data_IF_002210906969
#
_entry.id   IF_002210906969
#
_cell.length_a   1.000
_cell.length_b   1.000
_cell.length_c   1.000
_cell.angle_alpha   90.00
_cell.angle_beta   90.00
_cell.angle_gamma   90.00
#
_symmetry.space_group_name_H-M   'P 1'
#
loop_
_entity.id
_entity.type
_entity.pdbx_description
1 polymer ?
#
# COMPACT_ATOMS: atom_id res chain seq x y z
N UNK A 1 10.21 15.44 -39.89
CA UNK A 1 9.18 14.65 -39.47
C UNK A 1 7.52 15.33 -39.40
N UNK A 2 6.33 14.83 -40.04
CA UNK A 2 5.02 15.38 -40.73
C UNK A 2 4.74 16.32 -39.13
N UNK A 3 4.13 17.62 -39.30
CA UNK A 3 3.74 18.13 -38.24
C UNK A 3 2.22 17.99 -37.74
N UNK A 4 1.13 17.16 -38.41
CA UNK A 4 0.37 17.17 -37.92
C UNK A 4 0.55 15.37 -36.91
N UNK A 5 1.61 14.53 -37.50
CA UNK A 5 2.08 13.46 -36.47
C UNK A 5 3.13 14.25 -34.99
N UNK A 6 3.21 14.99 -35.13
CA UNK A 6 3.87 15.35 -33.69
C UNK A 6 3.17 16.54 -32.70
N UNK A 7 2.18 17.34 -33.58
CA UNK A 7 1.09 17.74 -33.02
C UNK A 7 0.34 16.66 -32.31
N UNK A 8 -0.23 15.39 -32.54
CA UNK A 8 -0.82 13.96 -31.88
C UNK A 8 0.48 13.31 -30.74
N UNK A 9 1.09 13.16 -30.80
CA UNK A 9 2.09 13.05 -30.07
C UNK A 9 1.94 13.73 -28.60
N UNK A 10 2.51 15.19 -29.19
CA UNK A 10 2.45 16.30 -27.92
C UNK A 10 1.20 15.83 -27.33
N UNK A 11 -0.14 16.08 -27.42
CA UNK A 11 -1.55 16.00 -27.06
C UNK A 11 -1.91 14.62 -26.19
N UNK A 12 -1.33 13.81 -26.66
CA UNK A 12 -1.38 12.21 -25.83
C UNK A 12 -0.41 12.77 -24.81
N UNK A 13 0.73 13.18 -24.85
CA UNK A 13 1.96 13.08 -23.99
C UNK A 13 1.64 14.34 -22.55
N UNK A 14 0.50 15.27 -22.97
CA UNK A 14 0.08 16.46 -22.11
C UNK A 14 -0.92 15.66 -21.58
N UNK A 15 -2.14 14.89 -21.89
CA UNK A 15 -3.16 14.48 -20.77
C UNK A 15 -2.14 13.20 -20.34
N UNK A 16 -1.38 12.81 -20.56
CA UNK A 16 -0.77 11.50 -19.62
C UNK A 16 0.07 12.22 -18.51
N UNK A 17 0.51 13.58 -18.92
CA UNK A 17 1.09 14.36 -17.78
C UNK A 17 0.30 14.49 -16.80
N UNK A 18 -1.12 15.39 -17.12
CA UNK A 18 -1.93 15.97 -16.30
C UNK A 18 -2.93 14.71 -15.49
N UNK A 19 -3.01 13.77 -16.35
CA UNK A 19 -3.34 12.54 -15.42
C UNK A 19 -2.69 11.87 -13.93
N UNK A 20 -1.27 12.49 -14.70
CA UNK A 20 -0.25 11.69 -13.78
C UNK A 20 -0.33 12.82 -12.26
N UNK A 21 -0.31 13.50 -12.78
CA UNK A 21 -0.36 15.17 -11.88
C UNK A 21 -2.31 15.11 -11.06
N UNK A 22 -3.05 14.31 -11.43
CA UNK A 22 -4.33 13.91 -11.16
C UNK A 22 -5.12 15.44 -11.29
N UNK A 23 -4.73 16.10 -12.72
CA UNK A 23 -5.78 17.27 -13.17
C UNK A 23 -6.63 16.51 -13.99
N UNK A 24 -7.55 15.86 -13.58
CA UNK A 24 -8.64 15.62 -14.62
C UNK A 24 -9.74 16.28 -14.92
N UNK A 25 -9.36 17.35 -14.22
CA UNK A 25 -10.49 18.52 -15.33
C UNK A 25 -9.85 19.58 -16.07
N UNK A 26 -8.69 19.70 -15.56
CA UNK A 26 -7.51 20.04 -16.90
C UNK A 26 -7.21 19.46 -17.97
N UNK A 27 -7.52 18.20 -17.80
CA UNK A 27 -7.38 16.89 -18.93
C UNK A 27 -8.80 17.47 -19.78
N UNK A 28 -10.05 17.42 -19.18
CA UNK A 28 -11.21 17.78 -20.15
C UNK A 28 -11.10 19.23 -20.58
N UNK A 29 -10.73 19.84 -19.77
CA UNK A 29 -10.90 21.27 -20.55
C UNK A 29 -9.40 21.87 -21.75
N UNK A 30 -8.65 20.49 -21.49
CA UNK A 30 -7.79 20.69 -22.43
C UNK A 30 -8.08 19.18 -23.85
N UNK A 31 -9.15 18.69 -23.24
CA UNK A 31 -9.69 18.05 -24.75
C UNK A 31 -10.38 18.12 -25.10
N UNK A 32 -11.46 19.35 -24.94
CA UNK A 32 -12.51 20.02 -25.73
C UNK A 32 -11.88 20.92 -26.84
N UNK A 33 -10.82 21.22 -27.24
CA UNK A 33 -9.70 21.91 -27.99
C UNK A 33 -8.64 20.68 -29.00
N UNK A 34 -8.93 19.86 -28.48
CA UNK A 34 -7.62 18.95 -29.22
C UNK A 34 -8.12 17.21 -30.01
N UNK A 35 -6.76 16.74 -30.54
CA UNK A 35 -6.87 15.36 -31.16
C UNK A 35 -7.97 14.60 -31.38
N UNK A 36 -8.44 14.18 -32.37
CA UNK A 36 -9.15 12.58 -32.23
C UNK A 36 -8.48 11.28 -32.18
N UNK A 37 -7.80 11.62 -31.66
CA UNK A 37 -6.75 10.45 -31.62
C UNK A 37 -7.37 8.91 -30.49
N UNK A 38 -7.15 7.63 -30.81
CA UNK A 38 -8.36 7.25 -29.96
C UNK A 38 -7.06 7.33 -28.74
N UNK A 39 -5.78 7.58 -28.30
CA UNK A 39 -5.37 7.65 -26.94
C UNK A 39 -5.64 8.55 -26.28
N UNK A 40 -6.05 9.74 -26.74
CA UNK A 40 -6.64 11.05 -26.47
C UNK A 40 -8.24 11.11 -25.67
N UNK A 41 -8.67 9.69 -26.19
CA UNK A 41 -10.04 9.59 -26.14
C UNK A 41 -10.10 8.70 -25.03
N UNK A 42 -8.88 7.97 -24.78
CA UNK A 42 -8.54 6.69 -23.81
C UNK A 42 -8.40 7.78 -22.47
N UNK A 43 -7.57 8.58 -22.54
CA UNK A 43 -7.29 9.74 -21.13
C UNK A 43 -8.15 10.56 -20.94
N UNK A 44 -9.03 10.78 -21.64
CA UNK A 44 -10.55 11.51 -21.19
C UNK A 44 -11.19 11.03 -20.50
N UNK A 45 -11.66 9.34 -21.05
CA UNK A 45 -12.06 8.54 -20.73
C UNK A 45 -11.54 7.98 -18.73
N UNK A 46 -10.46 7.67 -18.94
CA UNK A 46 -9.74 7.74 -17.27
C UNK A 46 -9.92 8.82 -16.52
N UNK A 47 -9.77 9.87 -16.80
CA UNK A 47 -10.29 11.08 -16.37
C UNK A 47 -11.90 11.77 -15.94
N UNK A 48 -12.95 11.05 -16.70
CA UNK A 48 -14.14 10.66 -16.51
C UNK A 48 -14.42 9.83 -15.30
N UNK A 49 -13.58 8.71 -15.43
CA UNK A 49 -13.90 7.65 -14.51
C UNK A 49 -13.53 8.23 -13.01
N UNK A 50 -12.40 8.81 -13.26
CA UNK A 50 -11.87 9.40 -11.69
C UNK A 50 -12.74 10.46 -11.26
N UNK A 51 -13.96 11.71 -11.94
CA UNK A 51 -14.43 12.44 -11.59
C UNK A 51 -15.72 11.77 -11.45
N UNK A 52 -16.18 10.34 -11.77
CA UNK A 52 -17.48 9.48 -11.33
C UNK A 52 -18.25 10.35 -12.74
N UNK A 53 -17.92 10.62 -13.77
CA UNK A 53 -18.68 11.59 -14.88
C UNK A 53 -18.92 10.29 -16.35
N UNK A 54 -20.55 10.54 -16.80
CA UNK A 54 -20.78 9.46 -17.70
C UNK A 54 -19.56 8.75 -18.71
N UNK A 55 -19.27 7.64 -19.30
CA UNK A 55 -18.31 7.12 -19.81
C UNK A 55 -18.29 7.31 -21.09
N UNK A 56 -17.40 7.60 -22.54
CA UNK A 56 -17.64 7.72 -23.69
C UNK A 56 -17.52 6.48 -24.24
N UNK A 57 -18.14 6.27 -25.07
CA UNK A 57 -17.81 5.14 -26.02
C UNK A 57 -16.72 4.13 -26.30
N UNK A 58 -16.07 3.11 -26.16
CA UNK A 58 -14.47 2.93 -26.11
C UNK A 58 -14.04 2.50 -27.22
N UNK A 59 -12.69 2.32 -27.98
CA UNK A 59 -12.77 2.31 -29.06
C UNK A 59 -11.67 1.04 -28.65
N UNK A 60 -11.55 -0.32 -28.94
CA UNK A 60 -10.91 -1.23 -28.49
C UNK A 60 -9.19 -1.46 -29.29
N UNK A 61 -9.11 -0.19 -29.35
CA UNK A 61 -7.22 -0.24 -30.15
C UNK A 61 -6.61 0.40 -29.76
N UNK A 62 -6.45 1.93 -28.47
CA UNK A 62 -5.54 2.55 -28.35
C UNK A 62 -4.88 1.89 -27.12
N UNK A 63 -3.89 2.86 -27.10
CA UNK A 63 -2.36 2.36 -26.31
C UNK A 63 -2.78 2.31 -25.26
N UNK A 64 -4.02 3.23 -23.84
CA UNK A 64 -4.37 2.61 -22.83
C UNK A 64 -5.64 1.92 -22.73
N UNK A 65 -6.04 1.29 -24.22
CA UNK A 65 -7.47 0.37 -23.88
C UNK A 65 -7.75 -0.37 -22.86
N UNK A 66 -6.33 -1.23 -22.31
CA UNK A 66 -6.53 -1.73 -21.49
C UNK A 66 -6.29 -1.85 -20.02
N UNK A 67 -5.82 -0.01 -19.72
CA UNK A 67 -5.98 0.94 -18.50
C UNK A 67 -7.44 1.00 -18.67
N UNK A 68 -7.63 1.07 -19.37
CA UNK A 68 -9.16 2.14 -19.41
C UNK A 68 -10.44 1.14 -18.79
N UNK A 69 -9.95 -0.44 -19.33
CA UNK A 69 -10.96 -1.95 -19.10
C UNK A 69 -10.51 -2.13 -17.90
N UNK A 70 -9.15 -2.13 -16.91
CA UNK A 70 -8.42 -2.10 -15.68
C UNK A 70 -9.24 -0.98 -14.80
N UNK A 71 -9.43 0.27 -15.25
CA UNK A 71 -9.73 1.14 -14.41
C UNK A 71 -11.31 1.44 -14.54
N UNK A 72 -12.35 1.17 -15.53
CA UNK A 72 -13.47 0.72 -15.45
C UNK A 72 -13.91 -0.28 -14.53
N UNK A 73 -13.08 -1.35 -14.28
CA UNK A 73 -13.76 -2.47 -13.23
C UNK A 73 -13.20 -2.25 -11.67
N UNK A 74 -12.03 -1.20 -11.67
CA UNK A 74 -11.97 -0.61 -10.38
C UNK A 74 -12.95 0.72 -9.76
N UNK A 75 -13.20 1.26 -10.60
CA UNK A 75 -14.79 2.40 -10.20
C UNK A 75 -15.91 1.31 -10.01
N UNK A 76 -16.29 -0.01 -11.05
CA UNK A 76 -17.46 -0.71 -10.45
C UNK A 76 -16.89 -1.14 -9.80
N UNK A 77 -16.14 -1.10 -8.79
CA UNK A 77 -15.90 -2.11 -7.25
C UNK A 77 -15.40 -3.40 -7.82
N UNK A 78 -15.21 -3.82 -9.41
CA UNK A 78 -14.87 -5.48 -9.01
C UNK A 78 -13.30 -5.39 -8.65
N UNK A 79 -12.97 -5.17 -7.67
CA UNK A 79 -11.47 -5.33 -7.79
C UNK A 79 -10.19 -6.57 -7.65
N UNK A 80 -11.49 -7.56 -7.90
CA UNK A 80 -10.18 -8.78 -8.28
C UNK A 80 -9.81 -8.68 -9.58
N UNK A 81 -10.69 -8.23 -10.52
CA UNK A 81 -10.71 -8.14 -12.17
C UNK A 81 -10.06 -6.88 -12.43
N UNK A 82 -10.15 -5.67 -11.43
CA UNK A 82 -9.43 -4.84 -11.84
C UNK A 82 -7.68 -4.94 -11.56
N UNK A 83 -7.72 -5.67 -10.47
CA UNK A 83 -6.21 -5.92 -9.79
C UNK A 83 -5.25 -7.27 -10.88
N UNK A 84 -6.01 -7.88 -11.78
CA UNK A 84 -5.69 -8.90 -12.57
C UNK A 84 -5.21 -7.95 -13.85
N UNK A 85 -6.56 -7.09 -13.93
CA UNK A 85 -5.85 -5.89 -15.08
C UNK A 85 -4.87 -5.33 -15.18
N UNK A 86 -5.08 -4.00 -14.06
CA UNK A 86 -3.76 -3.63 -13.85
C UNK A 86 -2.59 -4.26 -13.56
N UNK A 87 -2.32 -5.51 -13.12
CA UNK A 87 -1.21 -6.11 -13.50
C UNK A 87 -0.86 -6.34 -14.38
N UNK A 88 -1.52 -6.51 -15.23
CA UNK A 88 -1.08 -6.54 -16.83
C UNK A 88 -0.32 -5.23 -17.49
N UNK A 89 -1.01 -4.38 -16.95
CA UNK A 89 -0.69 -2.95 -17.57
C UNK A 89 0.47 -2.46 -16.80
N UNK A 90 0.75 -2.88 -15.95
CA UNK A 90 1.74 -2.61 -15.10
C UNK A 90 3.12 -3.77 -15.84
N UNK A 91 2.96 -4.50 -15.89
CA UNK A 91 4.21 -5.96 -16.38
C UNK A 91 5.19 -5.59 -17.44
N UNK A 92 3.89 -5.19 -18.18
CA UNK A 92 3.87 -5.44 -19.93
C UNK A 92 3.81 -3.91 -20.51
N UNK A 93 3.87 -2.23 -20.10
CA UNK A 93 3.51 -1.34 -20.41
C UNK A 93 4.92 -0.47 -19.63
N UNK A 94 5.32 -0.92 -18.94
CA UNK A 94 6.29 0.19 -17.99
C UNK A 94 5.67 1.40 -17.66
N UNK A 95 4.37 2.37 -18.47
CA UNK A 95 3.76 3.43 -17.96
C UNK A 95 3.27 3.50 -16.15
N UNK A 96 3.98 3.73 -15.70
CA UNK A 96 2.87 3.82 -14.35
C UNK A 96 3.07 5.09 -13.65
N UNK A 97 1.93 5.75 -13.27
CA UNK A 97 1.76 6.84 -12.52
C UNK A 97 1.88 6.16 -10.85
N UNK A 98 2.02 7.16 -10.26
CA UNK A 98 1.11 6.80 -8.55
C UNK A 98 0.15 6.67 -8.65
N UNK A 99 -0.99 7.12 -9.01
CA UNK A 99 -2.04 7.21 -9.15
C UNK A 99 -2.34 5.88 -9.71
N UNK A 100 -1.66 5.12 -10.66
CA UNK A 100 -1.93 3.64 -11.38
C UNK A 100 -1.56 2.84 -9.79
N UNK A 101 -0.30 2.80 -9.42
CA UNK A 101 0.01 1.98 -8.10
C UNK A 101 -1.27 2.21 -7.21
N UNK A 102 -1.56 3.44 -6.57
CA UNK A 102 -2.37 3.22 -5.41
C UNK A 102 -3.54 2.46 -5.89
N UNK A 103 -3.97 2.44 -7.25
CA UNK A 103 -5.60 2.26 -7.49
C UNK A 103 -5.70 0.28 -7.70
N UNK A 104 -3.86 0.15 -7.94
CA UNK A 104 -3.65 -1.35 -8.29
C UNK A 104 -3.17 -1.59 -6.62
N UNK A 105 -2.70 -0.99 -5.92
CA UNK A 105 -2.89 -1.73 -4.29
C UNK A 105 -3.72 -1.52 -3.74
N UNK A 106 -4.73 -0.58 -3.87
CA UNK A 106 -6.29 -0.73 -3.20
C UNK A 106 -6.91 -1.91 -3.79
N UNK A 107 -6.84 -2.34 -5.21
CA UNK A 107 -7.47 -3.40 -5.70
C UNK A 107 -7.17 -4.72 -5.21
N UNK A 108 -5.75 -4.57 -4.71
CA UNK A 108 -5.46 -6.28 -4.41
C UNK A 108 -5.54 -6.40 -2.76
N UNK A 109 -5.62 -5.23 -2.16
CA UNK A 109 -5.84 -4.87 -0.66
C UNK A 109 -7.40 -5.34 -0.76
N UNK A 110 -8.43 -5.00 -1.59
CA UNK A 110 -9.74 -5.16 -1.30
C UNK A 110 -10.19 -6.84 -1.97
N UNK A 111 -9.60 -7.48 -2.70
CA UNK A 111 -9.64 -8.62 -3.11
C UNK A 111 -8.94 -10.08 -2.63
N UNK A 112 -7.61 -9.37 -1.71
CA UNK A 112 -6.82 -10.43 -1.20
C UNK A 112 -5.73 -11.05 -2.37
N UNK A 113 -5.79 -9.86 -3.19
CA UNK A 113 -4.09 -10.52 -4.17
C UNK A 113 -3.53 -10.03 -3.76
N UNK A 114 -2.47 -10.24 -2.91
CA UNK A 114 -1.30 -10.04 -2.64
C UNK A 114 -0.34 -10.56 -2.99
N UNK A 115 -0.48 -12.03 -3.58
CA UNK A 115 0.57 -12.62 -4.67
C UNK A 115 0.97 -11.63 -6.43
N UNK A 116 -0.25 -10.99 -6.64
CA UNK A 116 -0.61 -10.18 -7.75
C UNK A 116 0.47 -8.81 -7.13
N UNK A 117 0.44 -8.18 -6.22
CA UNK A 117 0.97 -6.96 -5.54
C UNK A 117 2.81 -7.56 -5.43
N UNK A 118 2.52 -8.58 -4.84
CA UNK A 118 3.94 -9.25 -4.92
C UNK A 118 4.95 -9.20 -6.03
N UNK A 119 3.96 -9.49 -6.91
CA UNK A 119 4.97 -10.05 -8.11
C UNK A 119 5.20 -8.41 -9.11
N UNK A 120 4.26 -7.76 -9.38
CA UNK A 120 4.43 -6.42 -9.74
C UNK A 120 5.44 -5.78 -9.08
N UNK A 121 5.35 -5.54 -7.68
CA UNK A 121 6.44 -4.93 -7.10
C UNK A 121 7.91 -5.54 -7.25
N UNK A 122 8.47 -6.65 -7.08
CA UNK A 122 9.31 -7.35 -7.60
C UNK A 122 9.64 -6.85 -8.91
N UNK A 123 9.11 -7.03 -9.70
CA UNK A 123 9.19 -6.81 -11.25
C UNK A 123 9.94 -5.57 -11.45
N UNK A 124 8.95 -4.84 -10.85
CA UNK A 124 9.03 -3.34 -11.03
C UNK A 124 10.90 -2.71 -10.09
N UNK A 125 10.94 -3.01 -9.11
CA UNK A 125 12.20 -3.32 -8.04
C UNK A 125 13.20 -3.81 -8.95
N UNK A 126 13.13 -5.14 -9.45
CA UNK A 126 14.21 -5.70 -9.99
C UNK A 126 14.38 -4.55 -11.48
N UNK A 127 13.59 -4.11 -12.20
CA UNK A 127 13.78 -2.83 -13.18
C UNK A 127 14.57 -1.57 -12.83
N UNK A 128 15.08 -1.66 -11.76
CA UNK A 128 15.53 -0.02 -10.91
C UNK A 128 14.47 0.94 -10.37
N UNK A 129 13.49 0.39 -10.10
CA UNK A 129 12.38 1.72 -9.57
C UNK A 129 12.47 1.01 -7.92
N UNK A 130 12.60 2.50 -7.35
CA UNK A 130 12.80 2.35 -5.57
C UNK A 130 11.83 3.48 -4.82
N UNK A 131 11.00 3.54 -5.65
CA UNK A 131 10.26 4.49 -4.30
C UNK A 131 9.16 3.85 -3.54
N UNK A 132 8.87 4.53 -2.46
CA UNK A 132 8.31 4.37 -1.10
C UNK A 132 7.10 3.16 -1.86
N UNK A 133 6.01 3.78 -2.56
CA UNK A 133 5.09 3.36 -2.44
C UNK A 133 5.27 1.43 -3.02
N UNK A 134 6.65 1.45 -4.34
CA UNK A 134 6.50 0.00 -4.60
C UNK A 134 7.57 -0.91 -3.68
N UNK A 135 8.35 -0.04 -2.91
CA UNK A 135 9.35 -0.85 -1.79
C UNK A 135 8.05 -1.35 -1.01
N UNK A 136 7.46 -0.19 -0.56
CA UNK A 136 5.97 -1.01 0.66
C UNK A 136 5.45 -1.96 -0.49
N UNK A 137 4.61 -2.34 -1.23
CA UNK A 137 4.08 -2.76 -1.57
C UNK A 137 5.07 -4.47 -2.17
N UNK A 138 5.80 -4.18 -2.35
CA UNK A 138 7.00 -5.08 -2.17
C UNK A 138 7.04 -5.91 -0.86
N UNK A 139 7.28 -5.32 0.39
CA UNK A 139 7.30 -5.63 1.58
C UNK A 139 5.73 -6.67 2.28
N UNK A 140 4.57 -5.79 1.65
CA UNK A 140 3.21 -6.41 2.01
C UNK A 140 3.16 -7.36 1.56
N UNK A 141 3.04 -7.64 0.10
CA UNK A 141 2.56 -8.83 -0.50
C UNK A 141 3.55 -9.82 -0.13
N UNK A 142 4.90 -9.85 -0.44
CA UNK A 142 5.56 -10.71 0.50
C UNK A 142 5.03 -11.18 2.13
N UNK A 143 4.71 -10.50 2.79
CA UNK A 143 4.66 -10.69 3.83
C UNK A 143 3.36 -11.47 3.90
N UNK A 144 2.05 -11.12 3.03
CA UNK A 144 0.80 -11.64 3.06
C UNK A 144 1.14 -12.71 2.32
N UNK A 145 1.80 -13.15 1.75
CA UNK A 145 2.56 -14.61 0.69
C UNK A 145 3.50 -15.55 1.39
N UNK A 146 3.14 -14.94 3.08
CA UNK A 146 4.10 -16.16 3.69
C UNK A 146 5.40 -16.18 3.19
N UNK A 147 6.39 -15.11 2.33
CA UNK A 147 7.66 -14.70 2.32
C UNK A 147 8.23 -14.02 3.42
N UNK A 148 8.02 -14.49 4.52
CA UNK A 148 8.57 -13.65 5.27
C UNK A 148 10.18 -13.36 5.55
N UNK A 149 11.30 -14.21 5.10
CA UNK A 149 12.82 -14.33 4.36
C UNK A 149 12.67 -13.23 3.52
N UNK A 150 11.83 -13.10 2.36
CA UNK A 150 12.25 -11.58 1.49
C UNK A 150 11.65 -10.52 2.03
N UNK A 151 10.85 -10.59 2.86
CA UNK A 151 10.41 -9.01 3.64
C UNK A 151 11.51 -8.84 4.70
N UNK A 152 12.37 -9.33 5.18
CA UNK A 152 13.58 -9.34 6.39
C UNK A 152 14.54 -9.19 5.33
N UNK A 153 14.84 -9.64 4.26
CA UNK A 153 15.83 -9.25 3.12
C UNK A 153 15.57 -7.58 2.79
N UNK A 154 14.88 -7.13 2.62
CA UNK A 154 13.93 -6.21 1.21
C UNK A 154 14.24 -5.06 2.58
N UNK A 155 13.77 -5.21 3.63
CA UNK A 155 13.66 -4.13 4.94
C UNK A 155 14.84 -4.30 5.31
N UNK A 156 16.04 -5.07 5.35
CA UNK A 156 17.52 -4.80 5.72
C UNK A 156 18.19 -4.44 4.67
N UNK A 157 17.56 -3.91 3.30
CA UNK A 157 18.26 -3.59 1.94
C UNK A 157 18.11 -1.85 2.06
N UNK A 158 16.56 -1.59 2.14
CA UNK A 158 16.06 -0.30 1.76
C UNK A 158 14.83 0.16 2.55
N UNK A 159 14.73 -0.62 3.85
CA UNK A 159 13.60 0.02 5.20
C UNK A 159 13.70 1.43 5.59
N UNK A 160 14.96 1.91 5.85
CA UNK A 160 14.74 3.67 5.90
C UNK A 160 14.44 4.46 5.27
N UNK A 161 13.87 3.64 3.44
CA UNK A 161 13.07 4.63 2.77
C UNK A 161 11.49 4.42 3.15
N UNK A 162 11.28 3.54 3.85
CA UNK A 162 9.65 2.82 4.55
C UNK A 162 9.73 3.85 5.01
N UNK A 163 8.15 4.64 5.53
CA UNK A 163 7.87 5.45 6.32
C UNK A 163 6.11 4.93 6.67
N UNK A 164 5.54 4.48 5.49
CA UNK A 164 4.12 3.86 6.68
C UNK A 164 3.91 3.09 7.13
N UNK A 165 3.42 3.55 8.43
CA UNK A 165 3.59 2.47 9.47
C UNK A 165 3.28 1.32 9.41
N UNK A 166 2.02 0.73 9.06
CA UNK A 166 1.55 -0.27 8.93
C UNK A 166 2.66 -1.78 8.21
N UNK A 167 3.28 -0.91 7.09
CA UNK A 167 4.21 -1.72 6.03
C UNK A 167 5.36 -1.95 7.36
N UNK A 168 5.99 -1.69 7.98
CA UNK A 168 6.91 -1.56 9.21
C UNK A 168 5.97 -2.32 10.11
N UNK A 169 4.97 -2.80 10.67
CA UNK A 169 4.72 -3.37 11.37
C UNK A 169 4.47 -5.27 10.68
N UNK A 170 3.91 -4.95 9.68
CA UNK A 170 4.04 -6.33 8.24
C UNK A 170 5.63 -6.91 8.47
N UNK A 171 6.95 -6.18 8.80
CA UNK A 171 8.23 -6.19 8.68
C UNK A 171 8.38 -7.20 10.21
N UNK A 172 7.66 -6.15 11.46
CA UNK A 172 7.90 -6.74 12.56
C UNK A 172 7.27 -8.02 12.67
N UNK A 173 6.15 -8.46 12.12
CA UNK A 173 5.65 -9.61 12.48
C UNK A 173 6.23 -10.40 11.63
N UNK A 174 7.14 -10.25 10.49
CA UNK A 174 7.57 -11.23 9.64
C UNK A 174 9.24 -11.45 10.35
N UNK A 175 9.69 -11.14 10.93
CA UNK A 175 10.75 -11.52 12.18
C UNK A 175 10.39 -12.28 13.17
N UNK A 176 9.18 -11.96 13.89
CA UNK A 176 8.74 -12.81 14.85
C UNK A 176 8.72 -14.53 13.96
N UNK A 177 7.54 -14.39 12.84
CA UNK A 177 7.99 -15.51 12.33
C UNK A 177 8.69 -16.27 11.85
N UNK A 178 10.20 -15.69 11.51
CA UNK A 178 11.42 -16.13 11.54
C UNK A 178 12.06 -16.64 13.07
N UNK A 179 10.98 -16.04 14.10
CA UNK A 179 12.59 -15.80 15.34
C UNK A 179 13.62 -15.37 15.90
N UNK A 180 13.05 -14.02 14.78
CA UNK A 180 14.26 -12.98 15.33
C UNK A 180 13.76 -12.23 16.19
N UNK A 181 13.12 -12.33 17.06
CA UNK A 181 12.25 -12.08 18.47
C UNK A 181 13.14 -10.51 18.63
N UNK A 182 14.09 -10.71 18.57
CA UNK A 182 15.15 -9.15 19.29
C UNK A 182 14.78 -7.68 18.29
N UNK A 183 15.07 -8.76 17.23
CA UNK A 183 15.01 -7.26 16.10
C UNK A 183 13.38 -6.88 15.94
N UNK A 184 12.28 -7.95 15.94
CA UNK A 184 10.97 -7.33 16.27
C UNK A 184 11.02 -6.66 17.16
N UNK A 185 11.14 -6.73 18.24
CA UNK A 185 10.93 -6.11 19.75
C UNK A 185 11.60 -4.81 19.57
N UNK A 186 12.93 -4.33 18.90
CA UNK A 186 13.56 -3.28 18.80
C UNK A 186 12.67 -2.60 17.47
N UNK A 187 12.20 -3.34 16.41
CA UNK A 187 11.54 -2.23 15.69
C UNK A 187 10.24 -1.85 16.06
N UNK A 188 9.68 -3.22 16.98
CA UNK A 188 8.21 -2.50 17.30
C UNK A 188 8.35 -1.18 18.62
N UNK A 189 8.76 -1.60 19.52
CA UNK A 189 9.24 -0.22 20.46
C UNK A 189 9.15 1.42 19.90
N UNK A 190 10.36 1.15 18.42
CA UNK A 190 10.41 2.19 17.86
C UNK A 190 8.78 2.79 16.93
N UNK A 191 8.12 1.78 16.36
CA UNK A 191 7.12 2.00 16.00
C UNK A 191 6.00 2.67 17.16
N UNK A 192 6.08 1.71 18.21
CA UNK A 192 4.94 2.80 19.13
C UNK A 192 5.45 3.80 20.22
N UNK A 193 6.65 4.15 20.13
CA UNK A 193 7.21 4.97 20.29
C UNK A 193 6.59 6.37 19.29
N UNK A 194 6.78 6.05 18.27
CA UNK A 194 6.42 7.12 16.65
C UNK A 194 4.65 7.20 17.01
N UNK A 195 3.68 6.50 17.54
CA UNK A 195 2.60 6.17 17.48
C UNK A 195 2.09 6.97 18.58
N UNK A 196 2.76 6.79 19.98
CA UNK A 196 2.14 7.11 21.51
C UNK A 196 2.99 8.81 21.69
N UNK A 197 4.14 8.94 21.46
CA UNK A 197 5.05 9.92 21.97
C UNK A 197 5.69 9.42 23.01
N UNK A 198 5.67 8.21 23.37
CA UNK A 198 5.97 7.99 24.52
C UNK A 198 7.58 7.02 24.16
N UNK A 199 9.11 7.58 25.42
CA UNK A 199 10.16 7.07 25.35
C UNK A 199 10.38 5.78 26.07
N UNK A 200 10.47 4.35 25.53
CA UNK A 200 10.60 3.21 26.17
C UNK A 200 12.01 2.45 26.30
N UNK A 201 13.48 3.38 25.93
CA UNK A 201 14.27 3.08 25.98
C UNK A 201 15.34 3.20 26.93
N UNK A 202 14.63 4.31 27.51
CA UNK A 202 15.67 4.97 28.45
C UNK A 202 15.33 3.96 29.91
N UNK A 203 14.89 2.84 29.92
CA UNK A 203 15.06 1.98 31.12
C UNK A 203 13.49 1.11 31.42
N UNK A 204 14.43 -0.06 30.09
CA UNK A 204 13.76 -1.24 29.65
C UNK A 204 13.86 -2.37 30.97
N UNK A 205 14.38 -2.18 31.77
CA UNK A 205 14.02 -3.47 32.72
C UNK A 205 13.30 -2.68 33.72
N UNK A 206 13.04 -1.27 34.20
CA UNK A 206 11.77 -1.04 34.53
C UNK A 206 10.79 -1.35 34.64
N UNK A 207 10.64 -0.74 32.87
CA UNK A 207 9.29 -1.04 32.24
C UNK A 207 8.92 -2.60 32.50
N UNK A 208 9.71 -3.49 31.93
CA UNK A 208 9.05 -4.96 32.04
C UNK A 208 9.16 -5.41 33.68
N UNK A 209 9.27 -4.90 34.87
CA UNK A 209 9.05 -5.25 35.95
C UNK A 209 7.27 -4.44 36.16
N UNK A 210 7.27 -2.83 35.61
CA UNK A 210 5.92 -3.08 36.27
C UNK A 210 4.92 -3.55 34.83
N UNK A 211 5.33 -3.84 33.52
CA UNK A 211 4.28 -4.27 32.81
C UNK A 211 4.16 -5.86 33.26
N UNK A 212 5.33 -6.77 33.92
CA UNK A 212 4.99 -7.89 34.85
C UNK A 212 3.86 -7.64 35.51
N UNK A 213 3.71 -7.02 36.14
CA UNK A 213 3.31 -6.39 37.55
C UNK A 213 1.69 -5.93 36.97
N UNK A 214 1.31 -4.96 35.53
CA UNK A 214 0.28 -4.70 35.29
C UNK A 214 -0.41 -5.63 34.34
N UNK A 215 0.34 -6.73 33.65
CA UNK A 215 -0.43 -7.61 33.19
C UNK A 215 -1.42 -8.60 33.09
N UNK A 216 -1.36 -9.16 35.02
CA UNK A 216 -2.45 -10.01 34.96
C UNK A 216 -3.40 -9.29 35.10
N UNK A 217 -3.86 -7.92 35.15
CA UNK A 217 -4.77 -6.96 35.69
C UNK A 217 -5.76 -6.66 34.69
N UNK A 218 -4.71 -6.08 33.31
CA UNK A 218 -5.15 -6.02 32.03
C UNK A 218 -5.55 -7.45 31.18
N UNK A 219 -5.03 -8.24 31.74
CA UNK A 219 -5.85 -9.65 31.16
C UNK A 219 -7.48 -9.81 32.20
N UNK A 220 -7.39 -9.52 32.80
CA UNK A 220 -8.64 -9.69 33.96
C UNK A 220 -9.77 -8.67 33.55
N UNK A 221 -9.44 -7.52 33.02
CA UNK A 221 -10.27 -6.63 32.62
C UNK A 221 -10.48 -6.74 30.73
N UNK A 222 -9.94 -7.09 30.42
CA UNK A 222 -9.71 -7.74 28.45
C UNK A 222 -11.24 -8.82 28.71
N UNK A 223 -10.98 -9.95 29.48
CA UNK A 223 -11.31 -11.46 29.65
C UNK A 223 -13.33 -10.80 30.06
N UNK A 224 -13.21 -10.09 30.88
CA UNK A 224 -14.42 -9.27 31.20
C UNK A 224 -14.97 -8.78 30.07
N UNK A 225 -14.54 -8.14 29.34
CA UNK A 225 -14.97 -6.81 28.15
C UNK A 225 -15.10 -5.50 28.62
N UNK A 226 -14.05 -4.78 29.89
CA UNK A 226 -14.07 -3.87 30.24
C UNK A 226 -13.26 -2.96 29.77
N UNK A 227 -11.69 -3.76 29.34
CA UNK A 227 -10.74 -3.24 28.21
C UNK A 227 -10.84 -1.89 27.63
N UNK A 228 -10.66 -0.59 27.77
CA UNK A 228 -11.14 0.58 27.26
C UNK A 228 -9.94 0.62 25.97
N UNK A 229 -10.57 1.02 24.86
CA UNK A 229 -9.61 0.50 24.01
C UNK A 229 -8.13 1.69 23.83
N UNK A 230 -8.41 3.14 25.05
CA UNK A 230 -6.97 3.54 25.26
C UNK A 230 -6.02 2.67 26.13
N UNK A 231 -6.36 1.42 26.81
CA UNK A 231 -5.47 0.43 27.04
C UNK A 231 -4.76 -0.39 26.62
N UNK A 232 -5.89 -0.86 25.36
CA UNK A 232 -5.15 -1.81 24.56
C UNK A 232 -3.57 -2.08 24.12
N UNK A 233 -3.46 -0.06 23.65
CA UNK A 233 -1.99 -0.43 24.00
C UNK A 233 -1.27 -1.07 24.76
N UNK A 234 -1.71 -0.63 26.20
CA UNK A 234 -0.63 -1.25 27.64
C UNK A 234 -0.51 -2.43 27.19
N UNK A 235 -2.07 -3.13 27.51
CA UNK A 235 -1.94 -4.74 27.30
C UNK A 235 -0.90 -5.18 25.84
N UNK A 236 -1.09 -4.50 24.85
CA UNK A 236 -0.37 -5.11 24.12
C UNK A 236 1.17 -4.85 24.35
N UNK A 237 1.77 -4.04 24.96
CA UNK A 237 3.00 -3.36 25.67
C UNK A 237 3.34 -4.68 26.78
N UNK A 238 2.16 -4.76 27.19
CA UNK A 238 2.51 -5.86 28.57
C UNK A 238 2.85 -7.00 28.27
N UNK A 239 2.01 -7.88 27.08
CA UNK A 239 2.52 -8.70 26.45
C UNK A 239 4.37 -8.80 26.02
N UNK A 240 4.37 -7.71 25.21
CA UNK A 240 5.27 -7.15 24.80
C UNK A 240 6.97 -7.46 25.58
N UNK A 241 7.00 -6.96 26.27
CA UNK A 241 7.65 -6.77 27.52
C UNK A 241 7.61 -8.23 28.32
N UNK A 242 6.56 -8.96 28.55
CA UNK A 242 6.61 -10.64 29.03
C UNK A 242 7.31 -11.56 28.17
N UNK A 243 7.42 -11.08 26.66
CA UNK A 243 8.09 -11.71 25.83
C UNK A 243 7.18 -12.64 25.12
N UNK A 244 5.83 -12.71 25.53
CA UNK A 244 4.31 -13.02 24.96
C UNK A 244 4.31 -12.21 23.60
N UNK A 245 4.85 -12.66 22.58
CA UNK A 245 4.84 -11.54 21.44
C UNK A 245 3.87 -11.87 20.61
N UNK A 246 3.53 -13.51 20.46
CA UNK A 246 2.24 -13.63 19.80
C UNK A 246 1.07 -12.88 20.48
N UNK A 247 0.69 -12.66 21.48
CA UNK A 247 -0.23 -11.62 21.84
C UNK A 247 -0.38 -10.45 21.85
N UNK A 248 1.10 -9.99 22.22
CA UNK A 248 1.43 -8.87 21.82
C UNK A 248 0.96 -8.43 20.10
N UNK A 249 1.29 -8.84 19.77
CA UNK A 249 0.41 -9.06 17.88
C UNK A 249 -0.84 -8.81 17.70
N UNK A 250 -0.94 -9.92 18.58
CA UNK A 250 -3.13 -9.99 18.25
C UNK A 250 -3.71 -8.31 18.95
N UNK A 251 -3.32 -8.07 20.07
CA UNK A 251 -3.58 -7.29 19.92
C UNK A 251 -3.46 -5.62 19.74
N UNK A 252 -2.28 -5.68 19.17
CA UNK A 252 -1.72 -4.50 18.15
C UNK A 252 -2.66 -4.22 16.81
N UNK A 253 -2.66 -5.71 16.31
CA UNK A 253 -3.34 -5.81 14.91
C UNK A 253 -4.84 -5.45 14.91
N UNK A 254 -5.23 -5.87 16.13
CA UNK A 254 -7.15 -5.31 16.37
C UNK A 254 -6.95 -4.01 16.60
N UNK A 255 -5.90 -3.46 17.57
CA UNK A 255 -5.80 -1.69 16.95
C UNK A 255 -5.84 -0.91 15.72
N UNK A 256 -4.80 -1.89 14.81
CA UNK A 256 -4.78 -1.02 13.64
C UNK A 256 -6.16 -1.56 12.78
N UNK A 257 -6.50 -2.53 13.41
CA UNK A 257 -7.99 -2.82 12.24
C UNK A 257 -8.70 -1.94 12.56
N UNK A 258 -8.95 -1.54 13.84
CA UNK A 258 -10.23 -0.02 13.88
C UNK A 258 -10.05 0.80 13.41
N UNK A 259 -8.45 1.40 13.06
CA UNK A 259 -8.54 2.75 12.15
C UNK A 259 -8.34 2.53 10.74
N UNK A 260 -8.78 1.33 9.98
CA UNK A 260 -8.83 1.09 8.59
C UNK A 260 -10.38 1.56 8.33
#
# INVERSE_FOLDING_TARGET
MNPAVQTKTDSVEKLWELYSDQDFRGMLDYSEGSSEAAESKELEVLARLELGKPRSPLTEKGLFADLVAAMVQYHDRNYEKSAMELSRWLLNRGYHGDLILDRFYFSCSQSQRFDLLFTVCSKLLKGGHSHEAILGGYLLGAHETGKHEQVVKGYESFGQKIKKTYVLHRVALSYIQLRRNREAETMLMTLYRSISGKSYELDLEQYRKEYAQKLPALLKQEKQGELPQSQRMELGMAHLFSGQYSQAIQVFQSMVASLV
#
